data_IF_152031389979
#
_entry.id   IF_152031389979
#
_cell.length_a   1.000
_cell.length_b   1.000
_cell.length_c   1.000
_cell.angle_alpha   90.00
_cell.angle_beta   90.00
_cell.angle_gamma   90.00
#
_symmetry.space_group_name_H-M   'P 1'
#
loop_
_entity.id
_entity.type
_entity.pdbx_description
1 polymer ?
#
# COMPACT_ATOMS: atom_id res chain seq x y z
N UNK A 1 -1.71 10.89 16.46
CA UNK A 1 -3.14 10.30 15.78
C UNK A 1 -2.11 9.46 14.58
N UNK A 2 -1.58 8.35 14.72
CA UNK A 2 -0.91 7.76 13.93
C UNK A 2 -2.12 7.47 12.57
N UNK A 3 -1.78 8.15 11.05
CA UNK A 3 -2.82 8.04 10.12
C UNK A 3 -2.35 6.71 9.03
N UNK A 4 -2.50 5.58 9.69
CA UNK A 4 -2.30 3.76 9.20
C UNK A 4 -2.73 4.30 7.64
N UNK A 5 -3.55 5.28 7.01
CA UNK A 5 -3.39 5.19 5.08
C UNK A 5 -2.15 6.01 5.08
N UNK A 6 -2.00 7.15 5.38
CA UNK A 6 -0.84 7.96 4.77
C UNK A 6 0.26 7.00 5.62
N UNK A 7 0.39 6.31 6.26
CA UNK A 7 1.63 5.50 6.52
C UNK A 7 1.65 4.51 5.02
N UNK A 8 0.87 3.35 5.00
CA UNK A 8 0.58 2.88 3.89
C UNK A 8 0.94 3.71 2.24
N UNK A 9 0.87 4.48 1.97
CA UNK A 9 0.66 5.08 0.63
C UNK A 9 2.43 5.72 0.81
N UNK A 10 2.86 6.21 2.03
CA UNK A 10 3.97 6.78 1.72
C UNK A 10 5.13 5.23 1.56
N UNK A 11 4.68 4.03 2.08
CA UNK A 11 5.50 3.24 2.18
C UNK A 11 5.52 2.49 1.01
N UNK A 12 4.61 1.99 0.23
CA UNK A 12 3.93 1.95 -1.24
C UNK A 12 5.31 2.63 -2.16
N UNK A 13 5.16 4.09 -1.92
CA UNK A 13 5.59 5.20 -2.85
C UNK A 13 7.09 5.11 -2.66
N UNK A 14 7.93 4.66 -1.60
CA UNK A 14 8.61 5.10 -0.88
C UNK A 14 9.87 3.61 -1.22
N UNK A 15 9.12 2.45 -1.53
CA UNK A 15 9.41 0.94 -2.25
C UNK A 15 10.03 0.86 -3.87
N UNK A 16 8.82 1.40 -4.03
CA UNK A 16 8.44 1.59 -5.80
C UNK A 16 9.71 2.92 -6.48
N UNK A 17 9.96 3.74 -5.24
CA UNK A 17 11.05 4.47 -5.66
C UNK A 17 12.72 3.51 -5.70
N UNK A 18 12.63 2.77 -4.60
CA UNK A 18 13.15 1.79 -4.46
C UNK A 18 13.84 0.73 -5.25
N UNK A 19 12.45 0.67 -5.98
CA UNK A 19 12.48 -0.40 -7.37
C UNK A 19 12.68 -2.33 -6.33
N UNK A 20 11.85 -1.78 -5.44
CA UNK A 20 11.25 -3.23 -4.24
C UNK A 20 10.26 -3.78 -5.27
N UNK A 21 10.06 -5.24 -5.54
CA UNK A 21 8.68 -5.55 -5.75
C UNK A 21 8.00 -6.60 -5.07
N UNK A 22 8.00 -6.00 -3.56
CA UNK A 22 7.15 -6.26 -2.69
C UNK A 22 7.34 -5.70 -1.24
N UNK A 23 5.94 -5.36 -0.70
CA UNK A 23 5.89 -4.34 0.04
C UNK A 23 5.24 -5.27 1.10
N UNK A 24 5.75 -5.24 2.34
CA UNK A 24 4.84 -5.26 3.76
C UNK A 24 3.93 -3.99 4.27
N UNK A 25 2.91 -4.32 4.20
CA UNK A 25 2.43 -3.17 5.38
C UNK A 25 1.99 -3.73 6.42
N UNK A 26 1.64 -2.63 8.02
CA UNK A 26 1.68 -3.19 8.93
C UNK A 26 1.84 -1.43 9.56
N UNK A 27 0.18 -1.15 10.40
CA UNK A 27 -0.71 -2.17 10.75
C UNK A 27 -1.84 -3.27 9.86
N UNK A 28 -2.37 -4.12 10.04
CA UNK A 28 -3.38 -4.19 8.76
C UNK A 28 -4.81 -3.53 9.48
N UNK A 29 -5.47 -2.89 8.25
CA UNK A 29 -6.44 -2.33 8.81
C UNK A 29 -7.91 -2.41 7.49
N UNK A 30 -9.20 -2.46 7.74
CA UNK A 30 -10.19 -2.76 6.56
C UNK A 30 -9.74 -1.66 5.53
N UNK A 31 -9.82 -0.37 5.94
CA UNK A 31 -9.54 0.48 4.84
C UNK A 31 -8.37 0.32 4.32
N UNK A 32 -6.66 -0.16 4.88
CA UNK A 32 -5.80 -0.32 3.88
C UNK A 32 -6.13 -1.85 2.85
N UNK A 33 -6.78 -2.59 3.30
CA UNK A 33 -7.40 -3.54 2.53
C UNK A 33 -8.17 -2.51 1.61
N UNK A 34 -9.69 -2.00 1.70
CA UNK A 34 -9.98 -1.98 0.43
C UNK A 34 -9.09 -1.22 -0.54
N UNK A 35 -8.33 -0.08 0.08
CA UNK A 35 -7.78 0.99 -0.64
C UNK A 35 -6.56 -0.06 -1.57
N UNK A 36 -6.10 -0.81 -0.89
CA UNK A 36 -5.35 -1.75 -1.67
C UNK A 36 -6.15 -2.60 -3.45
N UNK A 37 -7.12 -2.72 -3.02
CA UNK A 37 -7.77 -3.61 -4.14
C UNK A 37 -8.29 -2.54 -5.17
N UNK A 38 -8.61 -1.55 -4.36
CA UNK A 38 -8.94 -0.16 -5.66
C UNK A 38 -7.22 -0.39 -6.20
N UNK A 39 -6.20 0.08 -6.14
CA UNK A 39 -5.19 0.03 -6.71
C UNK A 39 -4.94 -0.93 -7.51
N UNK A 40 -5.20 -2.05 -7.05
CA UNK A 40 -5.26 -3.18 -8.05
C UNK A 40 -6.06 -3.75 -8.98
N UNK A 41 -7.13 -2.67 -9.11
CA UNK A 41 -8.38 -3.11 -9.94
C UNK A 41 -8.12 -1.74 -11.12
N UNK A 42 -7.59 -0.88 -10.49
CA UNK A 42 -6.67 -0.06 -11.38
C UNK A 42 -5.11 0.08 -11.77
N UNK A 43 -4.59 -1.48 -11.76
CA UNK A 43 -3.36 -1.90 -12.03
C UNK A 43 -2.06 -1.11 -12.09
N UNK A 44 -2.84 -0.40 -11.09
CA UNK A 44 -1.40 0.26 -10.08
C UNK A 44 -0.13 -0.37 -8.97
N UNK A 45 -0.98 -1.88 -8.55
CA UNK A 45 -0.27 -2.80 -7.86
C UNK A 45 -0.34 -3.95 -8.49
N UNK A 46 0.40 -5.28 -8.36
CA UNK A 46 0.36 -6.46 -8.34
C UNK A 46 -1.16 -7.04 -7.31
N UNK A 47 -0.33 -8.60 -7.77
CA UNK A 47 -1.32 -9.67 -6.27
C UNK A 47 -1.45 -8.65 -5.09
N UNK A 48 -2.25 -8.87 -4.06
CA UNK A 48 -2.02 -9.02 -2.27
C UNK A 48 -1.70 -9.89 -1.93
#
# INVERSE_FOLDING_TARGET
>A
MTNTLADMCNHLKNSEKAKKKEVTISPASKLNQMVLRIFQQHAYIGEI
#
